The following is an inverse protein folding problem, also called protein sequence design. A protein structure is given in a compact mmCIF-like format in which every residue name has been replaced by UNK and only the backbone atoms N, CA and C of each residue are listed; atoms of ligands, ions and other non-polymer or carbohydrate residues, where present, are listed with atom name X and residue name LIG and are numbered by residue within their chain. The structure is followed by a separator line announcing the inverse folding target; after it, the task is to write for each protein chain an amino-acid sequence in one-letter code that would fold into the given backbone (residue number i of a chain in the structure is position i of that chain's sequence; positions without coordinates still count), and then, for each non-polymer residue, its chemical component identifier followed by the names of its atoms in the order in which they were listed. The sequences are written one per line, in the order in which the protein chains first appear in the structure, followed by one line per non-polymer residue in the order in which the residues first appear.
data_IF_806924182640
#
_entry.id   IF_806924182640
#
_cell.length_a   1.000
_cell.length_b   1.000
_cell.length_c   1.000
_cell.angle_alpha   90.00
_cell.angle_beta   90.00
_cell.angle_gamma   90.00
#
_symmetry.space_group_name_H-M   'P 1'
#
loop_
_entity.id
_entity.type
_entity.pdbx_description
1 polymer ?
#
# COMPACT_ATOMS: atom_id res chain seq x y z
N UNK A 1 4.20 9.56 28.44
CA UNK A 1 4.25 10.62 27.44
C UNK A 1 2.95 10.33 26.30
N UNK A 2 2.39 10.28 26.37
CA UNK A 2 0.87 10.59 25.10
C UNK A 2 1.18 10.95 23.93
N UNK A 3 1.84 10.07 22.91
CA UNK A 3 1.79 10.47 21.61
C UNK A 3 0.69 11.23 21.34
N UNK A 4 0.36 12.32 20.75
CA UNK A 4 -1.28 13.02 20.04
C UNK A 4 -0.60 12.57 19.26
N UNK A 5 -1.83 11.59 18.26
CA UNK A 5 -1.60 11.49 17.12
C UNK A 5 -2.44 12.48 16.53
N UNK A 6 -2.00 13.86 15.49
CA UNK A 6 -2.43 14.92 14.95
C UNK A 6 -3.54 13.97 14.53
N UNK A 7 -5.02 15.04 14.33
CA UNK A 7 -6.21 14.45 13.79
C UNK A 7 -5.75 14.60 12.38
N UNK A 8 -6.02 13.37 11.69
CA UNK A 8 -5.32 13.50 10.25
C UNK A 8 -6.77 14.27 9.56
N UNK A 9 -6.49 15.27 8.58
CA UNK A 9 -6.87 15.91 8.12
C UNK A 9 -7.78 15.11 7.14
N UNK A 10 -8.91 15.71 7.08
CA UNK A 10 -9.62 14.41 5.77
C UNK A 10 -8.56 14.59 4.64
N UNK A 11 -8.55 15.02 4.14
CA UNK A 11 -7.55 14.50 3.03
C UNK A 11 -6.18 13.89 3.00
N UNK A 12 -5.76 13.50 3.83
CA UNK A 12 -4.97 12.85 4.29
C UNK A 12 -5.41 11.29 4.84
N UNK A 13 -6.37 11.39 5.35
CA UNK A 13 -7.33 10.01 5.40
C UNK A 13 -7.66 9.63 3.68
N UNK A 14 -8.15 10.49 2.73
CA UNK A 14 -8.49 10.08 1.63
C UNK A 14 -7.54 9.20 0.87
N UNK A 15 -5.88 10.31 0.73
CA UNK A 15 -4.71 9.36 0.74
C UNK A 15 -4.25 8.71 1.06
N UNK A 16 -4.44 8.13 2.21
CA UNK A 16 -4.32 6.92 2.91
C UNK A 16 -5.02 5.67 2.09
N UNK A 17 -6.19 6.09 2.24
CA UNK A 17 -7.61 5.23 1.53
C UNK A 17 -6.98 4.48 0.16
N UNK A 18 -7.19 6.03 -0.62
CA UNK A 18 -6.50 5.87 -2.28
C UNK A 18 -4.83 4.94 -1.84
N UNK A 19 -3.99 5.22 -1.48
CA UNK A 19 -2.92 4.06 -1.22
C UNK A 19 -3.64 2.70 -0.79
N UNK A 20 -3.98 2.74 0.08
CA UNK A 20 -4.70 1.07 0.56
C UNK A 20 -5.03 0.27 -0.78
N UNK A 21 -6.02 1.11 -1.49
CA UNK A 21 -7.01 0.40 -2.76
C UNK A 21 -6.22 0.31 -3.82
N UNK A 22 -5.31 1.08 -4.18
CA UNK A 22 -4.27 0.86 -4.85
C UNK A 22 -3.17 -0.32 -5.04
N UNK A 23 -3.12 -0.69 -3.59
CA UNK A 23 -2.17 -1.89 -3.24
C UNK A 23 -3.35 -2.95 -3.66
N UNK A 24 -4.21 -2.88 -2.98
CA UNK A 24 -5.10 -4.42 -2.87
C UNK A 24 -5.47 -4.08 -4.35
N UNK A 25 -6.00 -3.26 -5.28
CA UNK A 25 -5.64 -3.63 -6.87
C UNK A 25 -4.66 -4.64 -7.35
N UNK A 26 -3.62 -3.79 -7.02
CA UNK A 26 -2.30 -4.92 -7.60
C UNK A 26 -1.77 -6.36 -6.83
N UNK A 27 -1.99 -6.33 -5.51
CA UNK A 27 -1.48 -7.51 -4.67
C UNK A 27 -3.10 -8.43 -5.05
N UNK A 28 -4.38 -8.43 -5.38
CA UNK A 28 -5.48 -9.07 -4.89
C UNK A 28 -4.85 -10.10 -6.21
N UNK A 29 -4.95 -9.70 -7.39
CA UNK A 29 -4.40 -9.83 -8.84
C UNK A 29 -3.72 -11.03 -8.57
N UNK A 30 -2.46 -10.90 -8.28
CA UNK A 30 -1.56 -11.36 -8.28
C UNK A 30 -1.57 -12.96 -6.97
N UNK A 31 -2.09 -12.33 -5.93
CA UNK A 31 -2.34 -14.05 -5.30
C UNK A 31 -3.71 -14.39 -5.79
N UNK A 32 -4.37 -14.11 -6.75
CA UNK A 32 -4.88 -15.45 -7.79
C UNK A 32 -4.18 -15.93 -8.55
N UNK A 33 -3.38 -15.45 -9.02
CA UNK A 33 -2.27 -16.16 -9.18
C UNK A 33 -1.54 -17.31 -8.75
N UNK A 34 -1.01 -16.51 -7.49
CA UNK A 34 -0.34 -17.45 -6.64
C UNK A 34 -1.06 -18.95 -6.46
N UNK A 35 -2.74 -18.44 -6.29
CA UNK A 35 -3.15 -19.71 -5.68
C UNK A 35 -3.39 -20.57 -6.83
N UNK A 36 -3.75 -19.92 -7.89
CA UNK A 36 -3.60 -21.08 -9.29
C UNK A 36 -2.58 -21.60 -9.53
N UNK A 37 -1.10 -21.32 -8.69
CA UNK A 37 -0.07 -22.33 -8.58
C UNK A 37 0.33 -23.25 -7.53
N UNK A 38 -0.95 -23.17 -6.51
CA UNK A 38 -0.81 -24.22 -5.19
C UNK A 38 -0.19 -23.32 -4.14
N UNK A 39 -0.02 -22.30 -4.57
CA UNK A 39 0.78 -21.51 -3.21
C UNK A 39 -0.42 -21.17 -2.04
N UNK A 40 -0.11 -21.76 -0.78
CA UNK A 40 -1.26 -21.13 -0.22
C UNK A 40 -0.78 -20.58 1.13
N UNK A 41 0.35 -20.10 0.88
CA UNK A 41 1.22 -19.28 2.28
C UNK A 41 0.58 -18.27 2.77
N UNK A 42 1.10 -17.64 3.87
CA UNK A 42 1.01 -16.11 4.01
C UNK A 42 1.25 -14.97 2.79
N UNK A 43 0.56 -13.65 3.31
CA UNK A 43 0.80 -12.80 2.13
C UNK A 43 2.03 -12.35 2.23
N UNK A 44 2.71 -12.54 1.10
CA UNK A 44 4.13 -11.99 0.86
C UNK A 44 4.57 -10.73 0.77
N UNK A 45 5.35 -10.09 0.92
CA UNK A 45 5.73 -8.78 0.72
C UNK A 45 5.48 -8.26 -0.62
N UNK A 46 5.02 -6.54 -0.71
CA UNK A 46 4.88 -6.25 -2.36
C UNK A 46 6.69 -6.61 -2.87
N UNK A 47 6.94 -6.98 -3.91
CA UNK A 47 7.75 -6.75 -5.09
C UNK A 47 8.03 -5.44 -5.62
N UNK A 48 9.27 -4.62 -5.78
CA UNK A 48 9.47 -3.69 -6.40
C UNK A 48 8.24 -3.47 -7.89
N UNK A 49 7.72 -4.26 -8.49
CA UNK A 49 7.50 -4.06 -9.70
C UNK A 49 5.90 -4.07 -9.08
N UNK A 50 5.58 -4.75 -8.25
CA UNK A 50 4.07 -4.31 -7.55
C UNK A 50 4.18 -2.53 -6.88
N UNK A 51 5.50 -2.32 -6.14
CA UNK A 51 5.39 -1.46 -5.39
C UNK A 51 5.25 -0.33 -6.55
N UNK A 52 6.17 -0.51 -7.87
CA UNK A 52 6.03 0.77 -9.06
C UNK A 52 4.66 0.87 -9.56
N UNK A 53 3.92 -0.24 -10.04
CA UNK A 53 2.24 -0.40 -10.25
C UNK A 53 1.51 0.79 -9.65
N UNK A 54 1.87 0.60 -8.17
CA UNK A 54 1.06 1.04 -7.27
C UNK A 54 1.18 2.62 -7.43
N UNK A 55 2.63 2.94 -7.09
CA UNK A 55 3.09 4.19 -8.01
C UNK A 55 2.79 4.58 -8.59
N UNK A 56 2.26 3.88 -10.14
CA UNK A 56 1.76 4.32 -10.93
C UNK A 56 -0.15 4.97 -11.18
N UNK A 57 -0.59 4.10 -10.06
CA UNK A 57 -1.67 4.03 -9.97
C UNK A 57 -1.67 5.08 -8.80
N UNK A 58 -1.25 5.93 -8.37
CA UNK A 58 -1.40 7.01 -7.62
C UNK A 58 -1.09 8.38 -8.32
N UNK A 59 -0.45 8.37 -9.77
CA UNK A 59 -0.25 9.22 -10.51
C UNK A 59 -1.10 10.28 -10.38
N UNK A 60 -1.74 11.17 -9.55
CA UNK A 60 -1.67 12.64 -9.56
C UNK A 60 -0.50 13.53 -9.72
N UNK A 61 0.37 12.90 -9.07
CA UNK A 61 1.63 14.32 -9.13
C UNK A 61 2.78 13.40 -9.50
N UNK A 62 2.98 12.63 -10.11
CA UNK A 62 4.49 12.15 -10.80
C UNK A 62 5.70 11.92 -10.16
N UNK A 63 5.52 12.13 -8.93
CA UNK A 63 7.22 11.82 -7.99
C UNK A 63 7.39 11.04 -6.40
N UNK A 64 5.96 10.11 -6.75
CA UNK A 64 6.29 9.27 -5.77
C UNK A 64 7.55 7.34 -6.00
N UNK A 65 8.22 7.66 -5.40
CA UNK A 65 8.89 6.65 -6.01
C UNK A 65 8.68 5.14 -4.98
N UNK A 66 8.78 3.75 -5.95
CA UNK A 66 8.39 2.47 -5.53
C UNK A 66 8.46 2.37 -3.96
N UNK A 67 10.02 2.99 -3.03
CA UNK A 67 10.50 2.92 -2.13
C UNK A 67 9.35 3.76 -1.17
N UNK A 68 9.18 5.00 -1.68
CA UNK A 68 8.20 6.24 -0.87
C UNK A 68 6.81 5.25 -0.35
N UNK A 69 6.04 4.67 -1.59
CA UNK A 69 5.15 3.79 -1.29
C UNK A 69 5.25 2.94 -0.59
N UNK A 70 6.26 1.79 -0.36
CA UNK A 70 6.53 0.89 0.85
C UNK A 70 6.59 1.71 2.44
N UNK A 71 7.59 2.52 2.45
CA UNK A 71 7.34 3.31 3.80
C UNK A 71 6.35 3.59 4.08
N UNK A 72 4.93 4.02 2.92
CA UNK A 72 4.36 4.96 3.85
C UNK A 72 3.07 4.04 3.73
N UNK A 73 2.85 2.26 3.00
CA UNK A 73 2.26 1.26 3.61
C UNK A 73 2.62 0.87 4.85
N UNK A 74 4.10 0.50 4.95
CA UNK A 74 4.45 0.32 6.35
C UNK A 74 3.83 1.49 7.78
N UNK A 75 3.90 2.63 7.33
CA UNK A 75 3.69 3.41 8.34
C UNK A 75 2.16 3.28 8.92
N UNK A 76 1.27 2.95 7.28
CA UNK A 76 0.00 3.07 7.64
C UNK A 76 -0.63 1.32 8.26
N UNK A 77 -0.13 0.71 7.77
CA UNK A 77 -0.24 -1.00 8.62
C UNK A 77 0.19 -1.00 10.04
N UNK A 78 1.22 0.21 10.61
CA UNK A 78 1.47 0.31 11.95
C UNK A 78 0.20 1.23 13.01
N UNK A 79 -0.11 1.97 12.11
CA UNK A 79 -1.29 2.89 12.80
C UNK A 79 -2.51 2.07 12.34
N UNK A 80 -3.06 1.19 12.13
CA UNK A 80 -3.98 0.47 11.82
C UNK A 80 -3.95 -0.91 12.44
N UNK A 81 -2.98 -1.47 13.52
CA UNK A 81 -2.87 -2.68 14.07
C UNK A 81 -3.10 -1.85 15.46
#
# INVERSE_FOLDING_TARGET
MLTKHPAYKPAEIQAACELISAYHQVYRRDLIQLRCRKYFGQCPPPTFEQLQRIAHLQNKNNNTTPQQILVELQNLAQLLR
#
